data_IF_304074756796
#
_entry.id   IF_304074756796
#
_cell.length_a   1.000
_cell.length_b   1.000
_cell.length_c   1.000
_cell.angle_alpha   90.00
_cell.angle_beta   90.00
_cell.angle_gamma   90.00
#
_symmetry.space_group_name_H-M   'P 1'
#
loop_
_entity.id
_entity.type
_entity.pdbx_description
1 polymer ?
#
# COMPACT_ATOMS: atom_id res chain seq x y z
N UNK A 1 9.59 12.32 -23.63
CA UNK A 1 10.93 12.90 -22.84
C UNK A 1 11.73 11.57 -22.21
N UNK A 2 12.30 11.01 -22.55
CA UNK A 2 12.99 10.02 -21.76
C UNK A 2 13.65 9.84 -20.02
N UNK A 3 13.91 11.79 -20.16
CA UNK A 3 14.71 11.50 -18.85
C UNK A 3 13.28 12.49 -17.78
N UNK A 4 12.56 13.07 -18.29
CA UNK A 4 11.17 13.19 -17.85
C UNK A 4 10.59 11.83 -17.36
N UNK A 5 10.28 10.94 -17.97
CA UNK A 5 9.50 9.33 -17.79
C UNK A 5 10.42 9.34 -16.90
N UNK A 6 11.57 8.72 -16.46
CA UNK A 6 12.48 8.57 -15.29
C UNK A 6 12.62 8.96 -14.32
N UNK A 7 12.46 10.74 -14.51
CA UNK A 7 12.13 11.32 -13.12
C UNK A 7 10.78 11.27 -12.54
N UNK A 8 9.88 11.10 -13.38
CA UNK A 8 8.38 10.95 -12.79
C UNK A 8 8.33 9.25 -12.22
N UNK A 9 8.73 8.25 -12.59
CA UNK A 9 8.72 6.83 -12.48
C UNK A 9 9.65 6.17 -11.05
N UNK A 10 10.62 7.05 -10.97
CA UNK A 10 11.17 6.99 -9.85
C UNK A 10 11.01 7.57 -8.75
N UNK A 11 10.36 8.71 -8.72
CA UNK A 11 9.97 9.40 -7.89
C UNK A 11 8.24 8.49 -7.08
N UNK A 12 7.40 8.48 -8.25
CA UNK A 12 5.66 7.66 -7.84
C UNK A 12 6.62 5.95 -7.32
N UNK A 13 7.39 5.20 -8.16
CA UNK A 13 8.00 3.69 -7.24
C UNK A 13 8.05 3.88 -6.15
N UNK A 14 9.34 5.17 -5.58
CA UNK A 14 9.51 5.25 -4.66
C UNK A 14 8.42 5.60 -3.40
N UNK A 15 7.56 6.45 -4.09
CA UNK A 15 6.23 6.93 -3.08
C UNK A 15 5.31 5.60 -2.98
N UNK A 16 5.15 4.47 -3.69
CA UNK A 16 4.60 3.53 -3.70
C UNK A 16 5.01 2.43 -2.37
N UNK A 17 6.73 2.60 -2.82
CA UNK A 17 6.71 1.57 -1.36
C UNK A 17 6.44 1.98 -0.15
N UNK A 18 7.09 3.60 0.02
CA UNK A 18 6.87 4.38 1.05
C UNK A 18 5.41 4.18 2.11
N UNK A 19 4.61 4.25 1.00
CA UNK A 19 2.89 4.36 1.17
C UNK A 19 2.68 3.17 1.99
N UNK A 20 2.80 1.51 1.12
CA UNK A 20 2.71 0.79 1.62
C UNK A 20 2.90 -0.02 2.82
N UNK A 21 4.97 0.89 2.94
CA UNK A 21 5.22 0.08 4.30
C UNK A 21 4.64 1.33 5.27
N UNK A 22 4.01 2.63 4.95
CA UNK A 22 3.58 3.19 5.87
C UNK A 22 1.92 2.79 6.40
N UNK A 23 1.47 2.17 5.67
CA UNK A 23 0.31 1.75 6.03
C UNK A 23 0.81 0.25 7.19
N UNK A 24 1.68 -0.89 6.45
CA UNK A 24 1.67 -1.86 6.99
C UNK A 24 2.84 -1.48 8.52
N UNK A 25 3.03 -0.29 8.36
CA UNK A 25 3.31 0.26 9.81
C UNK A 25 2.43 0.80 10.93
N UNK A 26 1.63 1.11 10.72
CA UNK A 26 0.90 2.11 11.45
C UNK A 26 -0.78 2.54 10.80
N UNK A 27 -1.29 1.52 9.84
CA UNK A 27 -2.67 1.65 9.56
C UNK A 27 -3.29 0.44 9.74
N UNK A 28 -2.23 -0.84 9.34
CA UNK A 28 -2.94 -1.61 9.34
C UNK A 28 -2.98 -2.62 10.86
N UNK A 29 -1.91 -2.26 11.79
CA UNK A 29 -2.09 -2.55 13.36
C UNK A 29 -3.04 -1.66 14.14
N UNK A 30 -3.23 -0.72 13.46
CA UNK A 30 -4.50 -0.28 13.90
C UNK A 30 -6.19 -0.44 13.63
N UNK A 31 -6.46 -0.70 12.54
CA UNK A 31 -7.80 -1.32 11.84
C UNK A 31 -7.49 -2.22 12.61
N UNK A 32 -6.77 -3.57 12.38
CA UNK A 32 -7.26 -4.50 13.20
C UNK A 32 -7.53 -4.30 14.65
N UNK A 33 -7.15 -3.49 15.39
CA UNK A 33 -7.76 -3.73 16.71
C UNK A 33 -9.39 -2.77 17.03
N UNK A 34 -9.50 -1.86 15.64
CA UNK A 34 -10.76 -1.13 15.88
C UNK A 34 -11.96 -1.58 14.73
N UNK A 35 -11.51 -2.05 13.65
CA UNK A 35 -12.12 -2.65 12.48
C UNK A 35 -13.17 -4.27 13.11
N UNK A 36 -14.00 -4.37 12.40
CA UNK A 36 -14.99 -5.05 12.32
C UNK A 36 -15.19 -5.85 10.53
N UNK A 37 -14.36 -5.55 9.68
CA UNK A 37 -15.04 -5.32 8.30
C UNK A 37 -16.02 -4.92 7.83
N UNK A 38 -15.44 -4.41 6.75
CA UNK A 38 -16.78 -3.21 5.94
C UNK A 38 -17.14 -4.15 4.59
N UNK A 39 -18.12 -3.78 4.06
CA UNK A 39 -18.67 -4.37 2.46
C UNK A 39 -18.63 -5.30 1.94
N UNK A 40 -17.89 -5.58 1.39
CA UNK A 40 -17.81 -7.00 0.57
C UNK A 40 -16.33 -7.60 1.60
N UNK A 41 -15.50 -7.25 2.49
CA UNK A 41 -14.87 -8.11 3.56
C UNK A 41 -15.57 -8.89 4.08
N UNK A 42 -14.90 -10.29 4.81
CA UNK A 42 -15.38 -11.26 5.01
C UNK A 42 -14.88 -11.51 6.73
N UNK A 43 -15.65 -11.79 7.25
CA UNK A 43 -15.29 -12.11 8.77
C UNK A 43 -16.22 -11.03 9.46
N UNK A 44 -16.05 -10.89 10.79
CA UNK A 44 -16.43 -10.24 11.91
C UNK A 44 -15.22 -9.17 12.04
N UNK A 45 -14.03 -9.34 11.69
CA UNK A 45 -12.68 -8.71 11.78
C UNK A 45 -11.89 -7.90 11.11
N UNK A 46 -10.88 -7.07 11.13
CA UNK A 46 -10.25 -6.64 9.85
C UNK A 46 -8.86 -7.57 9.65
N UNK A 47 -8.64 -8.77 10.16
CA UNK A 47 -7.98 -9.91 9.72
C UNK A 47 -7.94 -10.26 8.46
N UNK A 48 -8.98 -10.64 8.22
CA UNK A 48 -8.94 -11.56 6.57
C UNK A 48 -8.26 -10.24 5.63
N UNK A 49 -9.30 -8.65 5.66
CA UNK A 49 -8.72 -8.04 4.82
C UNK A 49 -7.61 -7.02 4.76
N UNK A 50 -6.91 -7.09 5.95
CA UNK A 50 -5.42 -7.03 6.20
C UNK A 50 -4.92 -7.67 5.76
N UNK A 51 -4.49 -9.33 5.59
CA UNK A 51 -4.02 -10.48 5.32
C UNK A 51 -4.08 -10.22 3.56
N UNK A 52 -5.34 -9.63 2.73
CA UNK A 52 -5.28 -9.38 1.26
C UNK A 52 -4.76 -8.11 0.96
N UNK A 53 -4.81 -7.09 1.92
CA UNK A 53 -3.79 -5.92 1.48
C UNK A 53 -2.12 -5.81 1.68
N UNK A 54 -1.84 -6.99 2.68
CA UNK A 54 -0.59 -7.29 2.25
C UNK A 54 0.04 -8.32 1.50
N UNK A 55 -0.74 -8.92 0.82
CA UNK A 55 -0.47 -9.61 -0.07
C UNK A 55 -0.32 -8.95 -1.52
N UNK A 56 -1.48 -8.00 -1.78
CA UNK A 56 -1.68 -6.65 -2.88
C UNK A 56 -0.33 -6.20 -2.70
N UNK A 57 -0.06 -5.67 -1.78
CA UNK A 57 1.22 -4.88 -1.74
C UNK A 57 2.82 -5.60 -2.01
N UNK A 58 2.62 -6.70 -1.68
CA UNK A 58 3.80 -8.13 -2.26
C UNK A 58 3.38 -7.75 -4.33
N UNK A 59 2.41 -8.24 -4.29
CA UNK A 59 2.20 -7.93 -5.72
C UNK A 59 2.52 -6.50 -6.26
N UNK A 60 2.07 -5.61 -5.59
CA UNK A 60 2.27 -4.44 -5.98
C UNK A 60 4.18 -3.79 -6.09
N UNK A 61 4.84 -4.05 -5.12
CA UNK A 61 5.89 -4.62 -5.30
C UNK A 61 7.11 -4.76 -6.21
N UNK A 62 6.57 -6.11 -6.75
CA UNK A 62 7.10 -6.84 -7.82
C UNK A 62 6.86 -6.41 -9.09
N UNK A 63 5.42 -6.05 -9.45
CA UNK A 63 5.28 -5.29 -10.23
C UNK A 63 5.94 -3.96 -10.67
N UNK A 64 6.17 -3.13 -9.49
CA UNK A 64 7.20 -2.19 -10.00
C UNK A 64 8.66 -1.93 -10.05
N UNK A 65 8.88 -3.13 -9.33
CA UNK A 65 10.52 -4.09 -9.57
C UNK A 65 10.78 -4.55 -11.11
N UNK A 66 9.54 -5.18 -11.81
CA UNK A 66 9.71 -5.96 -13.09
C UNK A 66 9.79 -4.07 -14.06
N UNK A 67 9.37 -3.39 -13.50
CA UNK A 67 9.89 -2.26 -14.85
C UNK A 67 11.16 -1.98 -14.60
N UNK A 68 11.77 -1.90 -13.84
CA UNK A 68 13.68 -2.17 -14.08
C UNK A 68 13.79 -2.65 -15.27
N UNK A 69 12.99 -3.69 -15.47
CA UNK A 69 13.51 -4.48 -16.62
C UNK A 69 13.88 -4.09 -18.26
N UNK A 70 13.29 -3.04 -18.46
CA UNK A 70 12.96 -2.64 -19.47
C UNK A 70 13.59 -1.19 -19.76
N UNK A 71 14.44 -0.73 -21.07
CA UNK A 71 14.57 0.54 -20.99
C UNK A 71 13.70 1.52 -20.77
N UNK A 72 13.79 2.78 -20.21
CA UNK A 72 12.55 3.76 -19.96
C UNK A 72 12.08 4.51 -21.43
N UNK A 73 10.80 4.58 -21.26
CA UNK A 73 10.05 5.06 -22.62
C UNK A 73 10.26 3.99 -23.69
N UNK A 74 10.33 2.94 -23.92
CA UNK A 74 9.94 1.57 -24.76
C UNK A 74 8.51 1.37 -24.50
N UNK A 75 8.15 0.98 -25.52
CA UNK A 75 6.89 -0.05 -25.22
C UNK A 75 7.16 -0.99 -24.16
N UNK A 76 7.67 -2.04 -23.88
CA UNK A 76 7.86 -2.89 -23.00
C UNK A 76 7.64 -2.30 -21.72
N UNK A 77 8.62 -0.76 -21.23
CA UNK A 77 8.62 -0.59 -20.42
C UNK A 77 7.15 0.21 -19.64
N UNK A 78 6.44 1.03 -20.91
CA UNK A 78 5.12 1.48 -20.44
C UNK A 78 4.22 0.51 -20.09
N UNK A 79 3.94 -0.87 -21.02
CA UNK A 79 3.23 -2.15 -20.51
C UNK A 79 3.22 -2.61 -19.14
N UNK A 80 5.07 -1.96 -18.78
CA UNK A 80 5.18 -2.90 -17.49
C UNK A 80 4.49 -1.67 -16.65
N UNK A 81 4.56 -0.70 -16.64
CA UNK A 81 4.35 0.25 -15.71
C UNK A 81 2.80 0.42 -15.86
N UNK A 82 2.20 -0.18 -16.97
CA UNK A 82 0.45 -0.39 -17.23
C UNK A 82 0.15 -1.19 -16.07
N UNK A 83 0.82 -2.58 -16.36
CA UNK A 83 0.51 -3.82 -15.32
C UNK A 83 0.65 -3.46 -13.39
N UNK A 84 1.90 -2.49 -13.16
CA UNK A 84 1.98 -1.63 -12.11
C UNK A 84 0.36 -0.81 -11.87
N UNK A 85 0.35 -0.22 -12.80
CA UNK A 85 -0.69 0.69 -12.29
C UNK A 85 -2.03 -0.33 -12.19
N UNK A 86 -2.28 -1.39 -12.94
CA UNK A 86 -3.22 -2.36 -12.57
C UNK A 86 -3.34 -3.21 -11.20
N UNK A 87 -2.12 -3.39 -10.33
CA UNK A 87 -2.10 -3.70 -9.29
C UNK A 87 -2.26 -2.79 -7.98
N UNK A 88 -1.62 -1.60 -8.39
CA UNK A 88 -1.87 -0.68 -7.95
C UNK A 88 -3.57 -0.18 -7.37
N UNK A 89 -4.02 -0.11 -9.01
CA UNK A 89 -5.58 0.33 -8.96
C UNK A 89 -6.64 -0.93 -8.14
N UNK A 90 -6.06 -1.93 -8.38
CA UNK A 90 -7.27 -3.08 -7.40
C UNK A 90 -6.99 -2.74 -6.22
N UNK A 91 -5.56 -2.97 -5.95
CA UNK A 91 -4.85 -2.52 -4.45
C UNK A 91 -5.80 -1.08 -3.51
N UNK A 92 -5.64 0.03 -4.33
CA UNK A 92 -6.37 0.84 -3.82
C UNK A 92 -8.05 0.97 -3.74
N UNK A 93 -8.39 0.55 -4.81
CA UNK A 93 -10.07 0.37 -4.92
C UNK A 93 -10.37 -0.95 -3.36
N UNK A 94 -9.93 -2.00 -3.38
CA UNK A 94 -10.23 -2.75 -2.30
C UNK A 94 -9.94 -2.03 -0.79
N UNK A 95 -8.98 -1.19 -0.76
CA UNK A 95 -8.90 -0.09 0.63
C UNK A 95 -9.88 0.89 0.86
N UNK A 96 -9.98 1.27 0.14
CA UNK A 96 -10.98 2.60 -0.34
C UNK A 96 -12.25 2.36 0.62
N UNK A 97 -12.45 0.55 -0.43
CA UNK A 97 -13.86 0.41 0.07
C UNK A 97 -13.90 -0.49 1.31
N UNK A 98 -13.12 -1.00 1.73
CA UNK A 98 -12.94 -2.34 2.96
C UNK A 98 -12.25 -1.39 4.24
N UNK A 99 -10.95 -1.30 4.41
CA UNK A 99 -10.40 -1.30 5.26
C UNK A 99 -10.69 0.48 5.43
N UNK A 100 -10.62 1.76 4.53
CA UNK A 100 -10.03 2.71 5.25
C UNK A 100 -11.69 3.13 5.51
N UNK A 101 -12.91 2.49 4.67
CA UNK A 101 -14.22 2.62 4.99
C UNK A 101 -14.53 1.82 6.30
N UNK A 102 -13.77 0.93 6.84
CA UNK A 102 -13.98 0.30 8.07
C UNK A 102 -13.05 1.37 9.34
N UNK A 103 -11.90 1.48 9.01
CA UNK A 103 -11.92 2.53 10.23
C UNK A 103 -11.70 3.82 10.17
N UNK A 104 -12.58 4.55 9.40
CA UNK A 104 -13.49 5.91 9.27
C UNK A 104 -15.06 5.59 10.17
N UNK A 105 -15.46 4.32 10.17
CA UNK A 105 -16.59 4.33 11.21
C UNK A 105 -16.50 3.86 12.02
N UNK A 106 -15.39 3.13 12.78
CA UNK A 106 -14.89 2.50 14.06
C UNK A 106 -14.10 3.40 15.23
N UNK A 107 -12.69 4.59 14.29
CA UNK A 107 -11.60 4.55 14.41
C UNK A 107 -12.08 6.20 15.03
N UNK A 108 -11.82 6.41 16.29
CA UNK A 108 -12.11 7.84 17.24
C UNK A 108 -11.12 8.85 16.40
N UNK A 109 -12.02 9.80 16.37
CA UNK A 109 -11.08 11.50 15.24
C UNK A 109 -9.57 11.21 15.97
N UNK A 110 -9.37 11.34 17.46
CA UNK A 110 -7.85 11.66 17.92
C UNK A 110 -7.41 10.40 17.03
N UNK A 111 -7.64 9.24 17.36
CA UNK A 111 -6.71 8.13 16.31
C UNK A 111 -6.49 8.39 15.24
N UNK A 112 -7.59 9.02 14.40
CA UNK A 112 -7.25 9.00 12.94
C UNK A 112 -6.08 10.25 12.82
N UNK A 113 -6.40 10.94 13.28
CA UNK A 113 -5.43 12.24 13.62
C UNK A 113 -3.78 12.08 13.81
N UNK A 114 -3.80 11.22 15.02
CA UNK A 114 -2.95 11.09 15.35
C UNK A 114 -1.84 10.31 14.30
N UNK A 115 -2.60 8.96 13.87
CA UNK A 115 -2.50 8.06 12.88
C UNK A 115 -1.65 9.01 10.90
N UNK A 116 -2.52 9.95 11.01
CA UNK A 116 -2.49 10.62 9.80
C UNK A 116 -1.13 11.51 10.37
N UNK A 117 -1.12 11.82 11.13
CA UNK A 117 0.42 12.77 11.36
C UNK A 117 1.59 11.98 11.24
N UNK A 118 1.32 10.55 11.85
CA UNK A 118 2.44 9.56 11.85
C UNK A 118 3.11 9.08 10.98
N UNK A 119 1.97 8.97 9.85
CA UNK A 119 1.92 8.77 8.61
C UNK A 119 2.40 9.29 7.55
N UNK A 120 1.74 11.06 7.64
CA UNK A 120 2.60 12.27 6.73
C UNK A 120 4.17 12.80 7.21
N UNK A 121 4.34 11.97 8.51
CA UNK A 121 5.92 12.33 9.24
C UNK A 121 7.13 11.21 7.80
N UNK A 122 6.38 9.84 8.47
CA UNK A 122 6.99 9.02 7.66
C UNK A 122 7.20 8.79 5.96
N UNK A 123 6.14 9.13 5.50
CA UNK A 123 5.85 9.76 4.10
C UNK A 123 7.21 10.60 3.27
N UNK A 124 7.41 12.09 4.60
CA UNK A 124 8.07 12.73 4.25
C UNK A 124 9.84 12.77 4.67
N UNK A 125 9.84 11.96 5.51
CA UNK A 125 11.26 11.45 6.12
C UNK A 125 11.90 10.47 4.91
N UNK A 126 11.01 9.43 4.68
CA UNK A 126 11.39 8.67 3.27
C UNK A 126 11.27 8.99 1.66
N UNK A 127 10.98 10.38 1.28
CA UNK A 127 10.45 10.90 -0.05
C UNK A 127 11.47 10.52 -1.15
N UNK A 128 12.53 9.76 -1.01
CA UNK A 128 13.31 9.04 -1.73
C UNK A 128 13.07 7.70 -1.91
N UNK A 129 12.57 6.94 -0.89
CA UNK A 129 12.17 5.81 -1.33
C UNK A 129 13.12 5.44 -0.19
N UNK A 130 12.04 3.71 0.36
CA UNK A 130 12.91 2.60 1.25
C UNK A 130 13.52 1.70 0.78
N UNK A 131 13.95 0.03 1.43
CA UNK A 131 14.10 -0.96 0.87
C UNK A 131 12.58 -1.52 1.02
N UNK A 132 12.13 -1.84 -0.42
CA UNK A 132 11.14 -2.71 -0.01
C UNK A 132 11.05 -4.23 0.37
N UNK A 133 10.11 -4.48 1.29
CA UNK A 133 10.47 -5.84 1.87
C UNK A 133 9.06 -6.82 2.16
N UNK A 134 8.93 -7.81 1.51
CA UNK A 134 7.51 -8.45 0.80
C UNK A 134 7.28 -9.10 2.49
N UNK A 135 6.08 -9.16 2.74
CA UNK A 135 6.05 -9.57 4.12
C UNK A 135 4.99 -10.88 4.29
N UNK A 136 5.19 -11.76 4.89
CA UNK A 136 4.20 -13.13 4.97
C UNK A 136 3.08 -12.51 5.32
N UNK A 137 1.56 -12.90 4.84
CA UNK A 137 0.79 -12.06 5.45
C UNK A 137 -0.20 -12.69 6.64
N UNK A 138 -0.18 -13.88 6.58
CA UNK A 138 -0.41 -14.91 7.57
C UNK A 138 -0.28 -14.44 9.21
N UNK A 139 1.19 -14.63 8.46
CA UNK A 139 2.33 -14.37 9.84
C UNK A 139 2.34 -12.69 10.11
N UNK A 140 2.18 -11.96 9.24
CA UNK A 140 1.91 -10.67 9.94
C UNK A 140 0.56 -10.26 10.86
N UNK A 141 -0.41 -10.85 9.99
CA UNK A 141 -1.72 -10.84 11.33
C UNK A 141 -1.81 -11.32 12.69
N UNK A 142 -1.05 -12.99 12.33
CA UNK A 142 -0.89 -13.24 13.91
C UNK A 142 -0.44 -12.10 14.76
N UNK A 143 0.95 -11.71 14.28
CA UNK A 143 1.84 -10.56 15.31
C UNK A 143 1.13 -9.37 15.39
N UNK A 144 -0.13 -9.18 14.76
CA UNK A 144 -0.29 -7.69 14.77
C UNK A 144 -1.60 -7.33 14.82
N UNK A 145 -2.61 -8.59 14.88
CA UNK A 145 -3.95 -8.79 15.45
C UNK A 145 -4.25 -9.26 16.62
#
# INVERSE_FOLDING_TARGET
>A
DVDALTKVWSRLSAFLDVHAEAEERFFYPELMKVGKSANDAEGDDAGPETEDAIEDHNKLRDAVKAVDKYPVGTGAWIEAVGKANVVNSKHMGEEERQGLTDFRRHAPLQTRHDLAVQFAAFEADHITGIKPVNKDPEAYVEKHG
#
